data_IF_286660361248
#
_entry.id   IF_286660361248
#
_cell.length_a   1.000
_cell.length_b   1.000
_cell.length_c   1.000
_cell.angle_alpha   90.00
_cell.angle_beta   90.00
_cell.angle_gamma   90.00
#
_symmetry.space_group_name_H-M   'P 1'
#
loop_
_entity.id
_entity.type
_entity.pdbx_description
1 polymer ?
#
# COMPACT_ATOMS: atom_id res chain seq x y z
N UNK A 1 -32.06 20.03 40.23
CA UNK A 1 -31.54 19.40 38.49
C UNK A 1 -30.43 20.06 38.60
N UNK A 2 -29.36 19.26 38.49
CA UNK A 2 -28.04 19.91 37.40
C UNK A 2 -28.12 20.12 36.08
N UNK A 3 -27.22 21.27 35.61
CA UNK A 3 -27.44 21.48 34.04
C UNK A 3 -26.36 20.59 33.23
N UNK A 4 -26.90 20.23 32.64
CA UNK A 4 -25.83 19.25 31.17
C UNK A 4 -24.61 19.85 30.95
N UNK A 5 -23.73 18.83 30.64
CA UNK A 5 -22.60 19.86 30.47
C UNK A 5 -22.38 18.69 28.62
N UNK A 6 -23.16 19.25 27.38
CA UNK A 6 -22.55 18.43 26.25
C UNK A 6 -20.85 17.98 25.67
N UNK A 7 -20.64 17.19 26.34
CA UNK A 7 -19.71 16.79 25.64
C UNK A 7 -19.45 16.33 24.20
N UNK A 8 -18.67 17.69 23.51
CA UNK A 8 -18.28 17.62 22.00
C UNK A 8 -16.84 16.25 21.93
N UNK A 9 -17.93 15.29 21.29
CA UNK A 9 -17.20 14.20 20.78
C UNK A 9 -16.24 14.70 19.73
N UNK A 10 -14.75 14.72 19.91
CA UNK A 10 -13.67 14.99 19.11
C UNK A 10 -13.22 13.79 18.37
N UNK A 11 -12.86 13.77 16.83
CA UNK A 11 -12.55 12.75 16.23
C UNK A 11 -11.52 12.43 16.85
N UNK A 12 -11.07 11.23 16.53
CA UNK A 12 -9.78 10.50 17.48
C UNK A 12 -8.66 10.72 16.27
N UNK A 13 -7.53 11.91 16.20
CA UNK A 13 -6.34 12.18 15.51
C UNK A 13 -5.62 11.00 16.14
N UNK A 14 -5.37 10.29 14.90
CA UNK A 14 -4.48 9.31 15.18
C UNK A 14 -3.00 10.11 15.14
N UNK A 15 -2.11 10.31 16.70
CA UNK A 15 -0.82 10.60 16.76
C UNK A 15 0.26 9.75 16.40
N UNK A 16 1.27 10.65 16.09
CA UNK A 16 2.55 10.09 15.90
C UNK A 16 3.03 9.25 17.13
N UNK A 17 2.40 9.56 18.06
CA UNK A 17 2.93 8.67 19.47
C UNK A 17 1.81 7.24 19.38
N UNK A 18 0.86 7.26 18.73
CA UNK A 18 0.33 5.67 18.18
C UNK A 18 0.70 4.79 17.68
N UNK A 19 2.13 4.97 16.93
CA UNK A 19 2.71 4.32 16.44
C UNK A 19 4.20 3.50 16.74
N UNK A 20 3.93 2.35 16.71
CA UNK A 20 5.10 1.39 16.80
C UNK A 20 6.28 0.48 15.60
N UNK A 21 7.50 0.92 16.30
CA UNK A 21 8.11 0.26 15.01
C UNK A 21 7.97 -1.22 14.09
N UNK A 22 7.54 -1.11 12.64
CA UNK A 22 7.56 -2.10 12.07
C UNK A 22 8.94 -2.94 11.83
N UNK A 23 9.00 -4.21 12.29
CA UNK A 23 9.82 -4.84 12.09
C UNK A 23 10.43 -6.24 10.90
N UNK A 24 8.54 -5.92 10.28
CA UNK A 24 8.37 -7.10 9.83
C UNK A 24 8.03 -7.15 8.28
N UNK A 25 8.45 -5.67 8.04
CA UNK A 25 8.35 -6.05 6.69
C UNK A 25 9.02 -6.70 5.51
N UNK A 26 8.58 -7.62 5.03
CA UNK A 26 9.35 -9.06 3.79
C UNK A 26 10.56 -8.76 3.19
N UNK A 27 10.09 -7.38 2.75
CA UNK A 27 11.30 -6.71 1.64
C UNK A 27 10.69 -4.88 2.04
N UNK A 28 11.83 -3.86 2.62
CA UNK A 28 11.49 -2.56 2.37
C UNK A 28 12.22 -1.58 3.02
N UNK A 29 11.98 -0.74 3.25
CA UNK A 29 12.95 0.76 4.06
C UNK A 29 12.59 0.83 5.24
N UNK A 30 13.90 0.98 6.13
CA UNK A 30 13.86 1.00 7.64
C UNK A 30 12.53 2.49 8.11
N UNK A 31 12.24 2.19 9.16
CA UNK A 31 11.00 2.98 9.62
C UNK A 31 10.05 3.05 9.60
N UNK A 32 9.05 2.00 8.58
CA UNK A 32 7.71 1.98 8.75
C UNK A 32 6.91 1.94 10.10
N UNK A 33 6.35 1.75 10.04
CA UNK A 33 5.33 1.80 11.83
C UNK A 33 4.14 1.42 11.76
N UNK A 34 3.41 0.78 12.77
CA UNK A 34 2.29 0.12 12.44
C UNK A 34 1.50 0.73 14.13
N UNK A 35 0.25 0.39 13.96
CA UNK A 35 -0.80 1.13 15.08
C UNK A 35 -0.76 -0.09 16.38
N UNK A 36 -1.04 -0.10 17.58
CA UNK A 36 -1.14 -0.85 18.58
C UNK A 36 -1.69 -1.84 18.26
N UNK A 37 -2.81 -1.68 17.61
CA UNK A 37 -3.70 -3.44 16.36
C UNK A 37 -3.38 -3.96 15.85
N UNK A 38 -1.98 -3.18 15.65
CA UNK A 38 -1.75 -3.83 14.22
C UNK A 38 -2.68 -3.45 13.12
N UNK A 39 -3.37 -3.16 12.54
CA UNK A 39 -4.57 -3.23 11.83
C UNK A 39 -4.13 -2.14 10.41
N UNK A 40 -3.13 -0.97 11.03
CA UNK A 40 -2.69 -0.09 10.12
C UNK A 40 -0.93 -0.03 10.21
N UNK A 41 -0.59 0.60 9.13
CA UNK A 41 1.04 0.98 8.63
C UNK A 41 1.25 2.00 8.57
N UNK A 42 1.63 2.62 9.10
CA UNK A 42 2.55 3.86 8.82
C UNK A 42 3.76 3.74 8.15
N UNK A 43 4.14 4.24 6.48
CA UNK A 43 5.36 3.61 6.08
C UNK A 43 6.34 5.37 5.58
N UNK A 44 7.16 5.29 6.02
CA UNK A 44 7.77 6.65 5.28
C UNK A 44 8.02 6.43 3.46
N UNK A 45 7.21 7.71 3.39
CA UNK A 45 7.07 7.58 1.75
C UNK A 45 7.40 9.00 0.64
N UNK A 46 7.37 9.19 -0.48
CA UNK A 46 7.81 10.16 -1.20
C UNK A 46 6.28 11.45 -1.39
N UNK A 47 6.77 12.19 -1.97
CA UNK A 47 5.08 12.95 -2.37
C UNK A 47 4.55 12.20 -3.35
N UNK A 48 5.29 11.86 -4.35
CA UNK A 48 4.86 11.38 -5.55
C UNK A 48 3.76 9.60 -4.87
N UNK A 49 4.36 9.24 -4.25
CA UNK A 49 3.98 8.09 -4.09
C UNK A 49 2.42 8.84 -3.24
N UNK A 50 2.41 9.47 -2.52
CA UNK A 50 1.03 9.76 -1.77
C UNK A 50 -0.07 10.48 -2.72
N UNK A 51 0.94 11.01 -4.11
CA UNK A 51 -0.20 11.18 -4.46
C UNK A 51 -0.53 10.27 -5.90
N UNK A 52 0.05 9.35 -5.80
CA UNK A 52 -0.54 8.22 -6.79
C UNK A 52 -1.34 7.37 -5.96
N UNK A 53 -1.57 7.17 -4.57
CA UNK A 53 -2.94 6.44 -3.93
C UNK A 53 -4.03 7.90 -3.76
N UNK A 54 -3.80 8.79 -3.27
CA UNK A 54 -4.86 10.13 -3.81
C UNK A 54 -5.90 9.98 -4.96
N UNK A 55 -5.20 9.73 -6.21
CA UNK A 55 -5.20 9.61 -7.45
C UNK A 55 -6.67 8.44 -7.76
N UNK A 56 -6.00 7.08 -7.37
CA UNK A 56 -6.39 6.08 -7.27
C UNK A 56 -7.81 5.78 -7.07
N UNK A 57 -8.98 6.22 -6.48
CA UNK A 57 -10.09 6.31 -6.63
C UNK A 57 -10.34 7.02 -8.11
N UNK A 58 -9.75 6.88 -8.87
CA UNK A 58 -10.31 7.38 -10.56
C UNK A 58 -9.97 6.33 -11.43
N UNK A 59 -9.55 5.12 -10.56
CA UNK A 59 -9.14 3.63 -11.05
C UNK A 59 -9.27 3.04 -10.02
N UNK A 60 -10.72 2.25 -10.16
CA UNK A 60 -11.72 1.57 -9.06
C UNK A 60 -11.21 0.67 -9.09
N UNK A 61 -11.20 -0.46 -10.85
CA UNK A 61 -10.39 -1.41 -11.07
C UNK A 61 -9.15 -2.11 -10.11
N UNK A 62 -8.05 -0.72 -10.25
CA UNK A 62 -6.73 -1.03 -10.02
C UNK A 62 -6.65 -0.36 -8.81
N UNK A 63 -7.66 0.07 -7.69
CA UNK A 63 -7.42 0.44 -6.80
C UNK A 63 -8.04 -1.15 -5.26
N UNK A 64 -8.81 -2.20 -6.52
CA UNK A 64 -9.07 -2.86 -5.64
C UNK A 64 -7.88 -4.27 -5.31
N UNK A 65 -6.45 -3.36 -5.75
CA UNK A 65 -5.30 -4.30 -5.35
C UNK A 65 -4.15 -3.24 -4.76
N UNK A 66 -4.69 -2.79 -4.54
CA UNK A 66 -4.42 -1.45 -3.88
C UNK A 66 -4.19 -1.77 -2.33
N UNK A 67 -3.24 -1.67 -1.34
CA UNK A 67 -3.69 -1.45 0.12
C UNK A 67 -5.10 -0.18 0.27
N UNK A 68 -5.76 -0.40 1.10
CA UNK A 68 -6.55 1.09 1.65
C UNK A 68 -5.81 2.06 2.46
N UNK A 69 -5.74 3.29 1.19
CA UNK A 69 -5.20 4.22 2.27
C UNK A 69 -5.86 5.23 2.53
N UNK A 70 -5.78 4.82 3.71
CA UNK A 70 -5.90 5.93 5.14
C UNK A 70 -6.05 7.46 4.66
N UNK A 71 -4.88 7.56 4.56
CA UNK A 71 -4.23 9.21 4.36
C UNK A 71 -2.98 9.57 4.90
N UNK A 72 -2.68 10.53 5.23
CA UNK A 72 -1.13 10.57 5.55
C UNK A 72 -0.73 11.40 6.45
N UNK A 73 0.09 11.30 7.29
CA UNK A 73 1.13 11.92 7.86
C UNK A 73 2.16 12.99 7.64
N UNK A 74 2.41 14.05 8.34
CA UNK A 74 3.27 14.70 8.40
C UNK A 74 3.97 15.99 9.18
N UNK A 75 5.40 15.90 9.60
CA UNK A 75 5.81 16.55 10.42
C UNK A 75 5.15 18.33 10.61
N UNK A 76 5.06 18.73 11.57
CA UNK A 76 4.65 19.97 11.65
C UNK A 76 5.28 21.02 11.15
N UNK A 77 6.11 21.11 10.46
CA UNK A 77 7.33 22.27 10.08
C UNK A 77 7.46 21.72 8.39
N UNK A 78 6.43 20.67 8.03
CA UNK A 78 6.04 20.28 6.47
C UNK A 78 5.00 20.62 6.26
N UNK A 79 4.02 21.24 7.32
CA UNK A 79 2.48 21.47 7.02
C UNK A 79 2.33 22.80 6.11
N UNK A 80 3.05 23.71 6.72
CA UNK A 80 2.93 24.84 6.13
C UNK A 80 3.72 24.96 4.31
N UNK A 81 4.43 24.28 3.91
CA UNK A 81 4.48 23.58 2.37
C UNK A 81 3.44 23.17 1.63
N UNK A 82 3.30 22.08 2.20
CA UNK A 82 2.08 21.12 1.65
C UNK A 82 1.04 22.40 1.48
N UNK A 83 0.58 22.94 2.68
CA UNK A 83 -0.85 23.81 2.29
C UNK A 83 -0.76 24.50 1.47
N UNK A 84 0.85 24.89 1.32
CA UNK A 84 0.81 26.06 0.35
C UNK A 84 0.42 25.34 -0.95
N UNK A 85 1.05 24.77 -0.98
CA UNK A 85 1.08 24.00 -2.41
C UNK A 85 -0.12 23.37 -2.89
N UNK A 86 -0.52 22.63 -1.70
CA UNK A 86 -2.28 22.66 -2.28
C UNK A 86 -3.32 23.38 -2.54
N UNK A 87 -3.07 25.02 -1.71
CA UNK A 87 -3.77 26.06 -1.93
C UNK A 87 -3.68 26.95 -2.96
N UNK A 88 -2.22 26.33 -3.91
CA UNK A 88 -1.93 26.95 -4.84
C UNK A 88 -2.49 26.25 -6.53
N UNK A 89 -2.52 25.21 -6.25
CA UNK A 89 -3.18 23.89 -7.04
C UNK A 89 -4.85 23.92 -7.04
N UNK A 90 -5.33 24.93 -6.28
CA UNK A 90 -6.81 24.62 -5.67
C UNK A 90 -7.37 26.04 -6.26
N UNK A 91 -6.04 27.20 -6.50
CA UNK A 91 -6.59 28.47 -6.73
C UNK A 91 -6.63 29.37 -5.41
N UNK A 92 -6.65 28.74 -4.23
CA UNK A 92 -7.14 29.43 -3.02
C UNK A 92 -6.07 30.24 -2.78
N UNK A 93 -6.32 32.18 -2.90
CA UNK A 93 -5.37 32.72 -2.00
C UNK A 93 -5.20 32.86 -0.48
N UNK A 94 -3.86 32.85 0.22
CA UNK A 94 -4.51 33.07 1.16
C UNK A 94 -3.89 34.47 1.94
N UNK A 95 -5.06 34.94 2.59
CA UNK A 95 -4.85 35.86 3.26
C UNK A 95 -4.07 36.08 4.72
N UNK A 96 -3.32 36.25 5.00
CA UNK A 96 -2.53 36.40 6.30
C UNK A 96 -3.46 37.14 7.46
N UNK A 97 -4.07 36.31 8.65
CA UNK A 97 -4.83 37.13 9.28
C UNK A 97 -3.67 38.16 9.74
N UNK A 98 -4.38 39.04 10.20
CA UNK A 98 -3.12 40.19 11.13
C UNK A 98 -3.83 39.92 13.02
N UNK A 99 -3.20 39.23 13.60
CA UNK A 99 -3.17 39.58 15.46
C UNK A 99 -2.00 38.85 15.48
N UNK A 100 -0.52 39.95 15.71
CA UNK A 100 0.04 40.56 17.26
C UNK A 100 0.83 41.77 16.50
N UNK A 101 -0.02 43.06 17.06
CA UNK A 101 0.91 44.22 17.22
C UNK A 101 1.89 43.80 17.97
N UNK A 102 2.82 44.01 17.93
CA UNK A 102 4.32 45.16 19.05
C UNK A 102 4.84 45.89 18.25
N UNK A 103 4.98 46.96 18.61
CA UNK A 103 5.52 47.93 17.76
C UNK A 103 7.13 48.04 17.73
N UNK A 104 7.80 48.27 16.64
CA UNK A 104 8.80 49.26 16.47
C UNK A 104 8.71 49.99 15.31
N UNK A 105 8.44 51.55 15.26
CA UNK A 105 8.81 52.28 13.48
C UNK A 105 9.88 52.70 13.56
N UNK A 106 10.74 52.05 12.38
CA UNK A 106 11.51 53.38 11.96
C UNK A 106 11.42 53.81 10.43
N UNK A 107 11.16 54.53 9.23
CA UNK A 107 10.50 55.02 7.84
C UNK A 107 11.38 54.07 7.25
N UNK A 108 10.93 54.77 5.74
CA UNK A 108 11.33 54.21 4.28
C UNK A 108 12.10 54.69 3.37
N UNK A 109 12.80 54.72 2.65
CA UNK A 109 12.63 55.28 1.48
C UNK A 109 12.55 54.73 -0.03
N UNK A 110 11.61 55.20 -0.63
CA UNK A 110 11.92 55.86 -2.15
C UNK A 110 11.75 54.27 -2.95
N UNK A 111 10.87 54.14 -4.42
CA UNK A 111 11.19 53.75 -5.31
C UNK A 111 11.79 54.85 -6.50
N UNK A 112 12.59 54.22 -7.46
CA UNK A 112 12.71 54.29 -8.60
C UNK A 112 13.30 53.40 -9.26
N UNK A 113 13.56 53.03 -10.76
CA UNK A 113 13.36 51.66 -11.43
C UNK A 113 14.65 51.57 -12.28
N UNK A 114 15.23 50.36 -12.02
CA UNK A 114 16.92 50.51 -12.69
C UNK A 114 17.09 48.34 -13.66
N UNK A 115 17.03 48.58 -14.84
CA UNK A 115 17.42 47.71 -15.73
C UNK A 115 17.91 46.17 -15.52
N UNK A 116 17.22 45.56 -16.21
CA UNK A 116 17.02 44.09 -16.47
C UNK A 116 18.63 43.75 -16.56
N UNK A 117 19.07 43.10 -15.37
CA UNK A 117 20.06 41.97 -15.99
C UNK A 117 19.92 40.35 -15.81
N UNK A 118 20.40 40.07 -16.91
CA UNK A 118 19.96 38.78 -17.41
C UNK A 118 21.13 37.67 -16.44
N UNK A 119 20.66 37.60 -15.82
CA UNK A 119 21.57 36.54 -14.97
C UNK A 119 21.48 35.20 -15.77
N UNK A 120 22.50 34.90 -16.64
CA UNK A 120 23.25 33.53 -16.99
C UNK A 120 22.69 32.21 -15.61
N UNK A 121 22.45 31.61 -16.16
CA UNK A 121 21.97 30.15 -15.57
C UNK A 121 23.57 29.62 -15.25
N UNK A 122 23.23 29.67 -14.13
CA UNK A 122 24.47 28.91 -12.78
C UNK A 122 24.08 27.22 -13.01
N UNK A 123 25.42 26.50 -13.34
CA UNK A 123 25.08 25.08 -13.96
C UNK A 123 25.09 24.50 -12.21
N UNK A 124 23.77 23.91 -12.14
CA UNK A 124 23.14 23.29 -10.71
C UNK A 124 24.50 22.14 -10.80
N UNK A 125 25.29 21.94 -9.70
CA UNK A 125 26.44 20.94 -9.66
C UNK A 125 25.62 19.52 -9.05
N UNK A 126 24.87 19.07 -10.24
CA UNK A 126 25.00 17.60 -10.24
C UNK A 126 25.43 16.73 -8.96
N UNK A 127 24.59 16.82 -7.49
CA UNK A 127 24.72 15.94 -6.66
C UNK A 127 25.25 15.02 -7.01
N UNK A 128 26.02 14.27 -6.87
CA UNK A 128 25.94 12.80 -6.98
C UNK A 128 25.15 12.10 -6.04
N UNK A 129 24.14 11.15 -6.61
CA UNK A 129 23.16 10.24 -6.37
C UNK A 129 23.83 9.39 -4.92
N UNK A 130 23.43 9.39 -3.81
CA UNK A 130 23.98 8.76 -2.98
C UNK A 130 22.43 7.27 -2.57
N UNK A 131 22.89 6.19 -2.39
CA UNK A 131 21.93 5.37 -2.49
C UNK A 131 21.13 5.00 -1.22
N UNK A 132 20.35 5.21 -0.62
CA UNK A 132 19.57 5.11 0.97
C UNK A 132 19.58 3.72 1.20
N UNK A 133 20.34 2.73 0.67
CA UNK A 133 20.51 1.57 1.31
C UNK A 133 19.74 0.66 2.39
N UNK A 134 18.70 1.10 1.99
CA UNK A 134 17.62 0.17 3.13
C UNK A 134 17.10 1.37 4.13
N UNK A 135 18.25 2.30 4.34
CA UNK A 135 17.79 3.59 5.46
C UNK A 135 16.72 4.27 5.29
N UNK A 136 15.94 4.76 6.27
CA UNK A 136 14.72 5.70 7.19
C UNK A 136 14.90 6.98 5.62
N UNK A 137 13.91 6.66 5.20
CA UNK A 137 13.52 8.00 4.41
C UNK A 137 13.33 9.13 5.20
N UNK A 138 14.34 10.41 5.07
CA UNK A 138 14.05 11.43 5.65
C UNK A 138 13.02 12.88 5.35
N UNK A 139 12.18 11.95 4.68
CA UNK A 139 11.19 12.85 3.75
C UNK A 139 10.05 13.76 5.11
N UNK A 140 9.97 13.32 6.15
CA UNK A 140 8.96 13.58 7.11
C UNK A 140 7.42 13.74 6.87
N UNK A 141 7.58 12.89 6.08
CA UNK A 141 6.17 12.32 5.18
C UNK A 141 5.80 10.78 5.50
N UNK A 142 4.78 10.65 6.38
CA UNK A 142 4.20 9.01 5.46
C UNK A 142 2.78 8.99 5.40
N UNK A 143 2.74 7.73 4.47
CA UNK A 143 1.47 7.46 4.44
C UNK A 143 1.13 5.84 5.44
N UNK A 144 -0.18 6.07 5.46
CA UNK A 144 -1.18 5.24 6.29
C UNK A 144 -1.97 4.60 5.13
N UNK A 145 -1.56 3.01 5.48
CA UNK A 145 -2.72 2.15 4.84
C UNK A 145 -3.04 1.08 5.83
N UNK A 146 -4.27 0.33 5.15
CA UNK A 146 -4.88 -0.99 5.79
C UNK A 146 -3.00 -1.52 6.22
N UNK A 147 -3.12 -2.96 6.77
CA UNK A 147 -2.12 -3.43 7.41
C UNK A 147 -2.84 -5.19 6.66
N UNK A 148 -2.48 -5.35 4.95
CA UNK A 148 -3.07 -6.86 4.33
C UNK A 148 -2.96 -7.78 5.26
N UNK A 149 -2.06 -7.77 6.07
CA UNK A 149 -1.62 -9.49 6.46
C UNK A 149 -2.31 -9.28 7.96
N UNK A 150 -3.57 -8.13 8.28
CA UNK A 150 -4.41 -8.11 9.47
C UNK A 150 -5.55 -9.06 9.18
N UNK A 151 -6.12 -9.71 10.21
CA UNK A 151 -7.01 -11.05 9.80
C UNK A 151 -6.07 -12.33 9.71
N UNK A 152 -5.08 -12.62 9.55
CA UNK A 152 -4.69 -13.65 9.42
C UNK A 152 -3.82 -14.14 10.67
N UNK A 153 -3.75 -15.51 11.03
CA UNK A 153 -3.34 -15.84 12.62
C UNK A 153 -1.90 -15.98 11.96
N UNK A 154 -1.40 -16.92 10.93
CA UNK A 154 0.01 -17.31 10.39
C UNK A 154 0.32 -16.55 9.25
N UNK A 155 0.19 -14.99 8.86
CA UNK A 155 0.21 -14.74 7.75
C UNK A 155 1.73 -15.50 7.72
N UNK A 156 1.64 -15.78 5.56
CA UNK A 156 3.09 -16.30 5.54
C UNK A 156 3.04 -15.04 4.45
N UNK A 157 4.24 -14.34 4.21
CA UNK A 157 4.50 -13.37 3.33
C UNK A 157 5.01 -13.05 2.44
N UNK A 158 4.89 -12.98 0.85
CA UNK A 158 5.89 -12.64 0.06
C UNK A 158 5.78 -11.46 -0.78
N UNK A 159 7.10 -10.83 -0.68
CA UNK A 159 7.30 -9.36 -1.63
C UNK A 159 7.70 -9.64 -2.72
N UNK A 160 7.29 -10.31 -4.20
CA UNK A 160 7.92 -10.03 -5.20
C UNK A 160 8.05 -9.03 -5.88
N UNK A 161 9.05 -8.37 -6.61
CA UNK A 161 9.42 -7.34 -7.20
C UNK A 161 9.10 -7.13 -8.83
N UNK A 162 8.39 -5.82 -9.59
CA UNK A 162 8.18 -6.49 -10.83
C UNK A 162 8.97 -5.74 -11.70
N UNK A 163 9.12 -6.15 -12.32
CA UNK A 163 9.86 -5.07 -13.94
C UNK A 163 11.41 -6.02 -14.40
N UNK A 164 11.64 -5.72 -15.99
CA UNK A 164 12.81 -6.00 -16.11
C UNK A 164 13.70 -5.19 -16.07
N UNK A 165 13.02 -3.55 -16.08
CA UNK A 165 13.65 -2.26 -16.20
C UNK A 165 13.23 -1.90 -14.51
N UNK A 166 13.96 -1.44 -13.76
CA UNK A 166 13.78 -0.89 -12.54
C UNK A 166 14.29 0.35 -11.54
N UNK A 167 14.19 1.39 -12.98
CA UNK A 167 14.32 2.58 -12.96
C UNK A 167 13.24 3.24 -13.77
N UNK A 168 13.21 4.71 -12.81
CA UNK A 168 12.22 5.19 -13.66
C UNK A 168 13.05 6.34 -14.62
N UNK A 169 12.02 7.10 -15.49
CA UNK A 169 12.59 7.61 -16.80
C UNK A 169 13.73 9.09 -16.68
N UNK A 170 13.20 9.45 -15.11
CA UNK A 170 13.93 10.42 -14.44
C UNK A 170 15.19 9.89 -13.99
N UNK A 171 15.36 8.74 -13.52
CA UNK A 171 16.79 8.31 -12.87
C UNK A 171 17.88 9.00 -13.12
N UNK A 172 18.59 8.78 -12.40
CA UNK A 172 20.08 9.72 -12.63
C UNK A 172 21.06 8.85 -13.18
N UNK A 173 22.04 8.76 -14.20
CA UNK A 173 22.66 7.73 -14.95
C UNK A 173 23.85 6.87 -14.13
N UNK A 174 23.99 7.06 -12.07
CA UNK A 174 24.54 6.56 -11.29
C UNK A 174 23.40 5.42 -10.54
N UNK A 175 22.43 6.15 -10.69
CA UNK A 175 21.27 5.36 -10.31
C UNK A 175 20.77 4.32 -11.52
N UNK A 176 20.58 4.45 -12.64
CA UNK A 176 20.20 3.80 -13.85
C UNK A 176 20.98 2.26 -13.89
N UNK A 177 22.54 2.92 -14.13
CA UNK A 177 23.92 1.27 -14.00
C UNK A 177 23.48 0.65 -12.76
N UNK A 178 22.94 1.40 -11.65
CA UNK A 178 23.74 0.31 -10.28
C UNK A 178 21.98 -0.52 -10.73
N UNK A 179 20.69 0.10 -10.65
CA UNK A 179 19.74 -0.45 -10.85
C UNK A 179 19.49 -1.89 -12.44
N UNK A 180 20.50 -1.53 -13.26
CA UNK A 180 20.69 -2.53 -14.73
C UNK A 180 21.90 -3.65 -13.92
N UNK A 181 22.79 -3.27 -13.24
CA UNK A 181 23.25 -4.65 -12.63
C UNK A 181 22.45 -5.50 -11.87
N UNK A 182 21.31 -4.92 -11.02
CA UNK A 182 20.33 -5.24 -10.28
C UNK A 182 19.44 -6.31 -11.14
N UNK A 183 19.68 -5.73 -11.94
CA UNK A 183 18.33 -6.39 -12.88
C UNK A 183 18.85 -7.57 -13.57
N UNK A 184 20.24 -7.35 -14.21
CA UNK A 184 21.08 -7.74 -14.85
C UNK A 184 21.50 -9.48 -14.39
N UNK A 185 21.60 -9.18 -13.32
CA UNK A 185 21.91 -10.48 -11.78
C UNK A 185 21.25 -11.17 -11.36
N UNK A 186 19.43 -10.81 -11.61
CA UNK A 186 18.50 -11.73 -11.17
C UNK A 186 17.90 -11.91 -11.74
N UNK A 187 16.80 -12.85 -11.45
CA UNK A 187 15.42 -13.02 -12.57
C UNK A 187 14.56 -11.93 -12.76
N UNK A 188 14.95 -10.63 -12.37
CA UNK A 188 14.31 -9.70 -12.93
C UNK A 188 14.51 -9.28 -14.58
N UNK A 189 15.54 -9.22 -15.01
CA UNK A 189 15.92 -8.99 -16.59
C UNK A 189 15.37 -10.34 -17.41
N UNK A 190 15.32 -11.51 -16.72
CA UNK A 190 15.04 -12.82 -18.02
C UNK A 190 13.39 -13.19 -17.10
N UNK A 191 12.56 -13.25 -16.44
CA UNK A 191 11.28 -13.62 -16.16
C UNK A 191 10.62 -11.69 -15.80
N UNK A 192 11.08 -10.59 -15.72
CA UNK A 192 10.80 -9.24 -15.34
C UNK A 192 10.27 -9.42 -13.74
N UNK A 193 10.61 -10.67 -13.04
CA UNK A 193 10.17 -10.27 -11.42
C UNK A 193 11.43 -10.95 -10.54
N UNK A 194 11.36 -10.32 -9.04
CA UNK A 194 11.95 -11.26 -8.78
C UNK A 194 11.78 -11.05 -6.92
N UNK A 195 11.71 -12.44 -5.92
CA UNK A 195 11.75 -12.47 -5.05
C UNK A 195 12.40 -11.72 -4.09
N UNK A 196 11.88 -10.23 -3.58
CA UNK A 196 12.56 -9.63 -2.91
C UNK A 196 13.26 -9.86 -1.20
N UNK A 197 12.15 -10.88 -0.86
CA UNK A 197 12.05 -11.66 0.74
C UNK A 197 10.82 -11.61 0.71
N UNK A 198 10.59 -12.86 1.71
CA UNK A 198 9.58 -13.45 2.41
C UNK A 198 10.06 -14.00 4.17
N UNK A 199 8.15 -14.38 4.87
CA UNK A 199 8.79 -14.37 5.59
C UNK A 199 7.64 -15.41 6.15
N UNK A 200 7.82 -16.83 6.03
CA UNK A 200 6.86 -18.47 6.03
C UNK A 200 7.02 -18.83 7.46
N UNK A 201 6.13 -19.11 7.49
CA UNK A 201 5.46 -19.90 8.60
C UNK A 201 6.07 -21.41 8.65
N UNK A 202 7.03 -21.48 9.69
CA UNK A 202 7.07 -23.39 9.62
C UNK A 202 6.70 -24.29 10.59
N UNK A 203 6.28 -23.56 11.43
CA UNK A 203 5.61 -24.75 12.77
C UNK A 203 6.67 -24.83 13.82
N UNK A 204 6.58 -25.94 15.00
CA UNK A 204 7.40 -25.37 15.92
C UNK A 204 8.25 -25.98 16.23
N UNK A 205 9.89 -25.57 16.64
CA UNK A 205 11.09 -26.22 17.18
C UNK A 205 10.83 -25.82 18.47
N UNK A 206 9.57 -25.68 19.39
CA UNK A 206 9.40 -25.30 20.52
C UNK A 206 8.37 -24.27 21.18
N UNK A 207 7.39 -24.51 21.57
CA UNK A 207 6.30 -24.34 22.49
C UNK A 207 6.10 -23.25 22.85
N UNK A 208 5.02 -22.12 22.40
CA UNK A 208 3.67 -22.31 23.26
C UNK A 208 2.42 -22.42 22.40
N UNK A 209 1.52 -23.39 22.67
CA UNK A 209 0.14 -23.51 22.16
C UNK A 209 -0.33 -22.58 23.06
N UNK A 210 -1.26 -21.64 22.65
CA UNK A 210 -2.72 -21.74 22.89
C UNK A 210 -3.55 -20.89 22.30
N UNK A 211 -4.39 -20.42 21.06
CA UNK A 211 -5.48 -19.88 21.07
C UNK A 211 -5.41 -17.99 20.56
N UNK A 212 -4.52 -17.65 20.55
CA UNK A 212 -4.26 -16.51 20.62
C UNK A 212 -4.07 -16.43 18.89
N UNK A 213 -4.32 -15.13 18.56
CA UNK A 213 -4.07 -14.38 17.10
C UNK A 213 -2.61 -13.79 17.64
N UNK A 214 -1.69 -14.75 16.78
CA UNK A 214 -0.35 -14.57 16.90
C UNK A 214 -0.44 -13.00 16.38
N UNK A 215 0.08 -12.04 17.38
CA UNK A 215 0.35 -11.08 16.71
C UNK A 215 2.01 -10.84 15.92
N UNK A 216 1.39 -11.03 14.20
CA UNK A 216 2.37 -11.35 14.09
C UNK A 216 3.62 -10.29 13.30
N UNK A 217 3.11 -9.20 14.64
CA UNK A 217 3.91 -8.56 14.78
C UNK A 217 4.80 -8.37 16.36
N UNK A 218 4.57 -8.94 17.08
CA UNK A 218 4.93 -9.35 18.19
C UNK A 218 6.90 -10.32 18.30
N UNK A 219 7.76 -9.62 17.83
CA UNK A 219 9.40 -9.77 18.30
C UNK A 219 9.94 -8.66 18.65
N UNK A 220 10.14 -9.18 19.73
CA UNK A 220 11.86 -8.74 20.37
C UNK A 220 12.91 -8.73 19.87
N UNK A 221 13.78 -7.84 19.03
CA UNK A 221 14.89 -7.61 18.18
C UNK A 221 15.81 -7.87 19.52
N UNK A 222 16.65 -9.33 19.07
CA UNK A 222 17.90 -9.92 19.98
C UNK A 222 18.71 -11.01 18.77
N UNK A 223 19.14 -10.42 17.81
CA UNK A 223 20.16 -11.30 16.92
C UNK A 223 21.21 -10.30 16.19
N UNK A 224 22.43 -10.47 16.51
CA UNK A 224 23.19 -9.77 15.22
C UNK A 224 22.91 -10.37 13.91
N UNK A 225 23.17 -9.47 12.88
CA UNK A 225 23.57 -9.61 11.64
C UNK A 225 24.63 -10.59 11.37
N UNK A 226 24.21 -11.76 10.35
CA UNK A 226 25.38 -12.65 10.14
C UNK A 226 26.07 -13.31 8.95
N UNK A 227 25.18 -12.81 7.79
CA UNK A 227 25.85 -13.28 6.50
C UNK A 227 24.79 -12.91 5.65
N UNK A 228 25.49 -12.49 3.87
CA UNK A 228 24.13 -12.23 2.70
C UNK A 228 23.71 -13.65 2.94
N UNK A 229 22.22 -13.66 2.52
CA UNK A 229 21.40 -15.16 2.51
C UNK A 229 20.87 -15.65 3.85
N UNK A 230 21.00 -15.16 4.81
CA UNK A 230 20.60 -15.97 6.04
C UNK A 230 19.49 -16.18 6.39
N UNK A 231 18.94 -17.22 6.68
CA UNK A 231 17.61 -17.61 6.99
C UNK A 231 17.27 -17.26 8.56
N UNK A 232 16.79 -16.37 8.70
CA UNK A 232 16.60 -16.19 10.56
C UNK A 232 15.13 -16.92 10.68
N UNK A 233 14.91 -17.93 11.73
CA UNK A 233 14.14 -18.36 12.55
C UNK A 233 13.76 -17.99 13.95
N UNK A 234 12.59 -17.50 13.69
CA UNK A 234 12.35 -16.92 15.20
C UNK A 234 10.52 -17.38 15.25
N UNK A 235 10.25 -17.71 16.47
CA UNK A 235 8.88 -17.56 16.56
C UNK A 235 7.86 -18.40 15.74
N UNK A 236 8.76 -19.32 15.49
CA UNK A 236 8.02 -20.74 14.13
C UNK A 236 8.12 -20.08 12.90
N UNK A 237 8.43 -18.99 12.59
CA UNK A 237 8.64 -17.94 11.83
C UNK A 237 10.28 -18.16 10.67
N UNK A 238 10.24 -18.39 9.64
CA UNK A 238 11.52 -18.02 9.10
C UNK A 238 11.29 -17.18 7.87
N UNK A 239 12.48 -15.82 8.27
CA UNK A 239 13.10 -14.80 7.42
C UNK A 239 13.58 -14.76 6.00
N UNK A 240 13.53 -14.79 4.76
CA UNK A 240 14.23 -14.82 3.94
C UNK A 240 14.42 -13.48 3.60
N UNK A 241 15.64 -12.77 3.11
CA UNK A 241 16.30 -11.68 2.85
C UNK A 241 15.96 -11.51 1.55
N UNK A 242 16.33 -10.14 1.05
CA UNK A 242 17.11 -10.09 0.08
C UNK A 242 18.00 -10.47 -0.76
N UNK A 243 18.90 -10.94 -0.18
CA UNK A 243 20.09 -11.61 -0.50
C UNK A 243 19.56 -13.22 -1.44
N UNK A 244 18.93 -13.81 -0.63
CA UNK A 244 18.12 -15.52 -0.61
C UNK A 244 17.39 -14.87 -2.08
N UNK A 245 16.40 -14.07 -2.24
CA UNK A 245 15.95 -13.94 -3.41
C UNK A 245 16.94 -13.69 -4.45
N UNK A 246 17.52 -13.11 -4.46
CA UNK A 246 18.86 -12.53 -5.66
C UNK A 246 19.72 -13.84 -5.89
N UNK A 247 19.79 -14.67 -5.30
CA UNK A 247 20.30 -16.03 -5.24
C UNK A 247 19.74 -16.72 -6.43
N UNK A 248 18.81 -16.40 -7.39
CA UNK A 248 18.01 -17.40 -7.80
C UNK A 248 17.86 -16.84 -9.42
N UNK A 249 17.85 -17.94 -10.44
CA UNK A 249 18.08 -17.70 -11.55
C UNK A 249 16.61 -18.23 -12.46
N UNK A 250 16.38 -18.21 -13.58
CA UNK A 250 15.71 -18.64 -14.28
C UNK A 250 14.94 -20.53 -13.92
N UNK A 251 16.30 -21.12 -13.74
CA UNK A 251 16.14 -22.26 -13.63
C UNK A 251 15.99 -22.73 -12.20
N UNK A 252 15.94 -21.88 -11.37
CA UNK A 252 16.05 -22.83 -9.84
C UNK A 252 15.12 -21.60 -8.54
N UNK A 253 14.65 -20.48 -9.64
CA UNK A 253 13.76 -19.66 -8.74
C UNK A 253 12.05 -20.34 -8.47
N UNK A 254 11.88 -21.37 -8.78
CA UNK A 254 10.82 -22.21 -8.67
C UNK A 254 11.16 -22.77 -6.88
N UNK A 255 11.95 -22.88 -6.53
CA UNK A 255 12.18 -23.25 -5.67
C UNK A 255 11.78 -22.14 -4.22
N UNK A 256 12.26 -21.18 -4.42
CA UNK A 256 11.42 -20.13 -3.85
C UNK A 256 10.33 -20.26 -3.35
N UNK A 257 9.14 -20.37 -4.67
CA UNK A 257 7.92 -20.52 -4.21
C UNK A 257 7.58 -21.60 -3.77
N UNK A 258 8.35 -22.73 -4.09
CA UNK A 258 8.17 -23.71 -3.18
C UNK A 258 8.66 -23.98 -1.87
N UNK A 259 9.71 -23.05 -1.30
CA UNK A 259 9.37 -22.44 0.06
C UNK A 259 8.95 -21.92 0.79
N UNK A 260 8.31 -20.84 0.11
CA UNK A 260 7.16 -19.44 0.54
C UNK A 260 5.91 -20.59 0.48
N UNK A 261 5.63 -21.53 -0.14
CA UNK A 261 4.18 -22.28 -0.38
C UNK A 261 4.82 -23.60 1.02
N UNK A 262 5.61 -23.90 1.64
CA UNK A 262 6.00 -24.96 2.69
C UNK A 262 4.88 -24.88 3.77
N UNK A 263 4.88 -23.50 4.29
CA UNK A 263 3.85 -23.01 5.21
C UNK A 263 2.03 -23.77 5.00
N UNK A 264 1.56 -24.03 3.51
CA UNK A 264 0.34 -24.42 3.53
C UNK A 264 0.54 -25.88 3.19
N UNK A 265 1.54 -26.67 3.30
CA UNK A 265 1.93 -27.91 3.51
C UNK A 265 1.63 -28.37 5.02
N UNK A 266 1.36 -27.41 5.54
CA UNK A 266 1.28 -27.93 7.12
C UNK A 266 -0.38 -28.09 7.73
N UNK A 267 -0.48 -29.31 8.48
CA UNK A 267 -2.00 -29.29 8.89
C UNK A 267 -1.59 -31.24 8.35
N UNK A 268 -3.64 -31.43 8.47
CA UNK A 268 -3.74 -32.53 7.91
C UNK A 268 -3.67 -33.05 6.56
N UNK A 269 -3.96 -31.87 5.55
CA UNK A 269 -4.22 -31.52 4.25
C UNK A 269 -3.13 -31.11 3.64
N UNK A 270 -2.68 -31.34 2.77
CA UNK A 270 -1.81 -30.22 1.56
C UNK A 270 -2.27 -29.13 0.93
N UNK A 271 -2.39 -28.29 1.32
CA UNK A 271 -2.92 -27.04 0.87
C UNK A 271 -2.22 -26.40 -0.38
N UNK A 272 -1.32 -26.39 -0.39
CA UNK A 272 -0.20 -25.47 -1.03
C UNK A 272 -0.28 -25.54 -2.34
N UNK A 273 -1.14 -26.82 -3.14
CA UNK A 273 -1.33 -26.62 -4.60
C UNK A 273 -3.41 -25.62 -4.89
N UNK A 274 -3.98 -25.57 -3.74
CA UNK A 274 -5.24 -25.00 -3.33
C UNK A 274 -4.96 -23.06 -3.71
N UNK A 275 -3.68 -22.94 -2.38
CA UNK A 275 -2.79 -21.28 -2.34
C UNK A 275 -2.17 -21.15 -4.26
N UNK A 276 -1.71 -21.70 -4.24
CA UNK A 276 -0.98 -21.69 -5.91
C UNK A 276 -2.04 -21.26 -6.72
N UNK A 277 -3.44 -22.35 -6.92
CA UNK A 277 -4.32 -22.02 -7.78
C UNK A 277 -4.67 -20.85 -7.93
N UNK A 278 -5.51 -20.56 -6.41
CA UNK A 278 -5.84 -18.77 -6.21
C UNK A 278 -5.51 -17.84 -6.61
N UNK A 279 -3.82 -17.66 -6.28
CA UNK A 279 -3.08 -16.85 -6.35
C UNK A 279 -2.63 -16.73 -8.33
N UNK A 280 -2.70 -17.72 -8.83
CA UNK A 280 -2.41 -17.68 -10.23
C UNK A 280 -3.91 -17.18 -10.82
N UNK A 281 -4.98 -17.39 -10.29
CA UNK A 281 -6.43 -16.77 -10.36
C UNK A 281 -6.37 -14.98 -10.28
N UNK A 282 -6.23 -15.03 -9.31
CA UNK A 282 -5.82 -13.53 -8.67
C UNK A 282 -4.69 -12.73 -9.48
N UNK A 283 -3.67 -13.35 -10.24
CA UNK A 283 -2.38 -12.63 -10.78
C UNK A 283 -3.12 -12.35 -12.06
N UNK A 284 -4.24 -13.23 -12.20
CA UNK A 284 -4.76 -12.73 -13.85
C UNK A 284 -5.98 -11.59 -13.92
N UNK A 285 -6.31 -11.91 -12.93
CA UNK A 285 -6.93 -10.72 -12.33
C UNK A 285 -6.54 -9.09 -12.67
N UNK A 286 -5.26 -8.85 -11.77
CA UNK A 286 -4.28 -8.26 -12.13
C UNK A 286 -3.64 -7.83 -13.22
N UNK A 287 -3.35 -9.09 -13.82
CA UNK A 287 -2.83 -8.74 -14.99
C UNK A 287 -3.61 -8.38 -16.32
N UNK A 288 -5.64 -8.40 -16.07
CA UNK A 288 -6.04 -8.00 -16.72
C UNK A 288 -6.47 -6.37 -16.28
N UNK A 289 -6.46 -5.73 -15.72
CA UNK A 289 -6.75 -4.67 -15.00
C UNK A 289 -5.46 -3.69 -15.58
N UNK A 290 -4.14 -4.11 -15.29
CA UNK A 290 -3.33 -3.87 -15.71
C UNK A 290 -2.96 -3.73 -17.35
N UNK A 291 -3.52 -5.00 -17.85
CA UNK A 291 -3.86 -4.60 -19.39
C UNK A 291 -4.58 -3.40 -19.77
N UNK A 292 -5.60 -2.67 -18.62
CA UNK A 292 -6.26 -1.92 -19.15
C UNK A 292 -6.61 -0.86 -18.43
N UNK A 293 -5.45 -0.47 -18.02
CA UNK A 293 -4.92 0.53 -16.95
C UNK A 293 -4.04 1.10 -17.33
N UNK A 294 -3.77 2.34 -17.56
CA UNK A 294 -2.49 2.99 -18.29
C UNK A 294 -1.76 3.31 -17.20
N UNK A 295 -0.94 2.95 -16.53
CA UNK A 295 0.14 3.05 -15.56
C UNK A 295 1.62 2.79 -15.77
N UNK A 296 2.63 3.93 -15.48
CA UNK A 296 3.91 3.30 -15.45
C UNK A 296 4.50 3.24 -14.09
N UNK A 297 5.04 1.95 -13.84
CA UNK A 297 5.56 1.68 -12.34
C UNK A 297 7.09 0.93 -12.42
N UNK A 298 7.96 1.74 -11.71
CA UNK A 298 9.43 1.00 -11.53
C UNK A 298 9.83 0.55 -10.08
N UNK A 299 9.78 -0.67 -9.98
CA UNK A 299 10.39 -1.25 -8.97
C UNK A 299 9.42 -1.24 -7.67
N UNK A 300 7.90 -1.33 -8.56
CA UNK A 300 6.79 -2.02 -7.29
C UNK A 300 6.89 -2.93 -7.30
N UNK A 301 6.04 -3.60 -6.49
CA UNK A 301 5.79 -5.52 -5.87
C UNK A 301 4.69 -5.89 -6.07
N UNK A 302 4.21 -7.27 -6.05
CA UNK A 302 3.31 -8.14 -5.70
C UNK A 302 3.66 -8.55 -4.13
N UNK A 303 2.69 -8.19 -3.21
CA UNK A 303 2.64 -8.36 -1.86
C UNK A 303 2.14 -9.48 -2.10
N UNK A 304 2.10 -11.04 -1.27
CA UNK A 304 1.27 -11.99 -1.41
C UNK A 304 1.28 -12.65 -0.13
N UNK A 305 0.10 -12.66 0.81
CA UNK A 305 -0.31 -12.94 2.38
C UNK A 305 -0.94 -14.47 1.85
N UNK A 306 -0.69 -15.36 2.48
CA UNK A 306 -2.07 -16.40 2.82
C UNK A 306 -1.84 -17.08 4.26
N UNK A 307 -3.03 -17.71 4.78
CA UNK A 307 -2.61 -18.24 6.47
C UNK A 307 -1.49 -19.51 6.10
N UNK A 308 -0.91 -19.53 7.47
CA UNK A 308 -0.42 -20.26 7.80
C UNK A 308 -1.03 -21.79 8.87
N UNK A 309 -2.29 -20.86 9.38
CA UNK A 309 -2.42 -21.43 10.66
C UNK A 309 -3.67 -22.84 9.96
N UNK A 310 -3.49 -23.81 9.74
CA UNK A 310 -4.74 -24.90 9.09
C UNK A 310 -5.69 -24.90 9.92
N UNK A 311 -6.55 -24.51 11.11
CA UNK A 311 -7.68 -24.48 11.66
C UNK A 311 -8.16 -22.88 11.47
N UNK A 312 -7.40 -21.95 11.20
CA UNK A 312 -7.42 -20.71 10.70
C UNK A 312 -7.58 -20.69 9.03
N UNK A 313 -7.29 -21.95 7.93
CA UNK A 313 -7.41 -21.79 6.93
C UNK A 313 -9.05 -22.74 6.70
N UNK A 314 -9.25 -23.72 7.19
CA UNK A 314 -10.25 -24.57 7.21
C UNK A 314 -10.98 -23.75 7.80
N UNK A 315 -11.33 -22.74 8.71
CA UNK A 315 -12.42 -21.43 9.05
C UNK A 315 -12.47 -20.35 7.86
N UNK A 316 -11.51 -19.90 7.41
CA UNK A 316 -11.90 -18.86 6.04
C UNK A 316 -12.82 -19.68 4.98
N UNK A 317 -11.87 -21.16 4.57
CA UNK A 317 -12.76 -21.55 3.58
C UNK A 317 -13.85 -21.94 3.87
N UNK A 318 -14.66 -22.04 4.91
CA UNK A 318 -15.87 -22.45 5.63
C UNK A 318 -16.59 -21.24 4.90
N UNK A 319 -16.36 -20.32 5.75
CA UNK A 319 -16.45 -18.66 5.45
C UNK A 319 -16.96 -18.14 4.37
N UNK A 320 -16.09 -18.55 3.31
CA UNK A 320 -16.19 -18.35 2.02
C UNK A 320 -17.05 -19.37 1.34
N UNK A 321 -17.60 -20.57 1.68
CA UNK A 321 -18.91 -20.97 1.35
C UNK A 321 -20.05 -20.11 1.15
N UNK A 322 -20.13 -19.78 2.64
CA UNK A 322 -21.40 -19.19 3.08
C UNK A 322 -21.93 -17.85 2.51
N UNK A 323 -20.82 -17.06 1.67
CA UNK A 323 -21.14 -15.72 1.17
C UNK A 323 -21.48 -16.19 0.11
N UNK A 324 -23.00 -15.70 -0.73
CA UNK A 324 -23.72 -16.27 -1.64
C UNK A 324 -22.81 -15.99 -2.80
N UNK A 325 -22.22 -16.31 -3.93
CA UNK A 325 -22.08 -15.93 -4.71
C UNK A 325 -23.21 -14.63 -5.75
N UNK A 326 -22.31 -13.28 -5.84
CA UNK A 326 -23.57 -12.59 -6.46
C UNK A 326 -23.76 -12.90 -7.72
N UNK A 327 -24.93 -13.65 -8.00
CA UNK A 327 -25.24 -14.46 -9.13
C UNK A 327 -26.40 -15.52 -9.10
N UNK A 328 -26.18 -16.31 -7.86
CA UNK A 328 -26.97 -17.41 -7.18
C UNK A 328 -28.06 -17.53 -6.78
N UNK A 329 -29.24 -16.92 -7.89
CA UNK A 329 -30.95 -17.05 -7.55
C UNK A 329 -31.36 -18.90 -7.67
N UNK A 330 -31.10 -18.84 -5.91
CA UNK A 330 -31.21 -19.61 -5.33
C UNK A 330 -32.26 -19.11 -4.46
N UNK A 331 -33.69 -18.76 -4.50
CA UNK A 331 -34.36 -18.78 -3.22
C UNK A 331 -34.70 -19.67 -2.52
N UNK A 332 -34.42 -19.87 -1.18
CA UNK A 332 -35.05 -20.35 -0.22
C UNK A 332 -35.18 -19.46 1.07
N UNK A 333 -36.52 -19.07 1.23
CA UNK A 333 -36.53 -18.24 2.03
C UNK A 333 -36.45 -18.36 3.57
N UNK A 334 -35.56 -17.76 4.23
CA UNK A 334 -36.14 -17.49 5.75
C UNK A 334 -35.67 -15.60 5.85
N UNK A 335 -37.44 -15.07 6.19
CA UNK A 335 -37.27 -13.96 6.12
C UNK A 335 -36.26 -12.91 7.37
N UNK A 336 -35.59 -11.76 6.99
CA UNK A 336 -35.32 -10.71 7.97
C UNK A 336 -35.23 -9.83 7.06
N UNK A 337 -35.83 -8.97 5.89
CA UNK A 337 -35.29 -7.62 5.65
C UNK A 337 -35.49 -6.72 6.15
N UNK A 338 -34.61 -5.91 6.39
CA UNK A 338 -34.33 -4.74 7.03
C UNK A 338 -34.22 -3.64 6.05
N UNK A 339 -35.46 -3.06 5.53
CA UNK A 339 -35.49 -2.45 4.29
C UNK A 339 -34.86 -1.29 4.90
N UNK A 340 -33.96 -0.56 3.97
CA UNK A 340 -32.71 0.61 4.15
C UNK A 340 -33.38 1.49 2.92
N UNK A 341 -34.49 2.37 3.17
CA UNK A 341 -34.76 3.46 2.02
C UNK A 341 -34.51 4.37 2.21
N UNK A 342 -33.50 4.85 1.15
CA UNK A 342 -33.12 6.32 1.66
C UNK A 342 -33.98 7.48 1.07
N UNK A 343 -34.18 8.33 1.69
CA UNK A 343 -34.66 9.93 1.55
C UNK A 343 -35.03 10.09 0.50
N UNK A 344 -35.76 10.53 -0.71
CA UNK A 344 -35.15 11.32 -2.03
C UNK A 344 -35.03 12.57 -2.07
N UNK A 345 -35.16 13.42 -0.37
CA UNK A 345 -34.90 14.25 -0.33
C UNK A 345 -33.46 15.52 -0.23
N UNK A 346 -31.77 14.20 -0.66
CA UNK A 346 -30.98 14.27 -1.31
C UNK A 346 -30.26 14.57 -2.01
N UNK A 347 -30.79 14.68 -3.15
CA UNK A 347 -30.59 14.21 -4.58
C UNK A 347 -30.83 16.02 -5.07
N UNK A 348 -30.21 16.97 -5.38
CA UNK A 348 -30.34 18.19 -5.88
C UNK A 348 -29.51 17.98 -7.41
N UNK A 349 -30.17 18.12 -8.67
CA UNK A 349 -29.36 17.95 -9.63
C UNK A 349 -29.12 19.62 -10.24
N UNK A 350 -27.61 19.78 -10.61
CA UNK A 350 -27.61 20.92 -11.20
C UNK A 350 -26.60 20.59 -12.54
N UNK A 351 -27.62 21.98 -13.60
CA UNK A 351 -26.59 22.06 -15.18
C UNK A 351 -25.11 23.01 -15.00
N UNK A 352 -24.20 21.60 -15.22
CA UNK A 352 -22.64 22.10 -15.44
C UNK A 352 -22.33 22.61 -16.84
N UNK A 353 -22.48 24.18 -16.90
CA UNK A 353 -21.98 24.61 -18.61
C UNK A 353 -20.37 25.08 -18.69
N UNK A 354 -19.57 23.71 -19.21
CA UNK A 354 -18.33 23.78 -19.53
C UNK A 354 -18.43 24.45 -20.83
N UNK A 355 -17.45 25.57 -20.98
CA UNK A 355 -17.14 26.77 -21.96
C UNK A 355 -16.78 26.45 -23.73
N UNK A 356 -17.62 24.84 -23.93
CA UNK A 356 -17.41 24.82 -25.22
C UNK A 356 -18.70 23.78 -25.61
N UNK A 357 -19.94 24.36 -25.03
CA UNK A 357 -21.85 23.95 -25.57
C UNK A 357 -21.84 22.78 -25.31
N UNK A 358 -21.83 21.42 -24.92
CA UNK A 358 -22.24 20.39 -23.84
C UNK A 358 -22.42 20.49 -22.67
N UNK A 359 -23.99 20.18 -22.35
CA UNK A 359 -24.32 20.13 -21.00
C UNK A 359 -24.20 18.43 -20.73
N UNK A 360 -23.31 18.14 -19.69
CA UNK A 360 -23.71 16.96 -18.88
C UNK A 360 -24.05 17.07 -17.13
N UNK A 361 -24.51 16.01 -17.04
CA UNK A 361 -25.62 15.82 -15.81
C UNK A 361 -24.56 15.50 -14.81
N UNK A 362 -23.91 15.97 -13.87
CA UNK A 362 -23.15 15.78 -12.89
C UNK A 362 -23.99 15.76 -11.17
N UNK A 363 -23.88 14.44 -10.37
CA UNK A 363 -24.57 14.50 -9.29
C UNK A 363 -23.63 15.17 -8.18
N UNK A 364 -24.17 16.11 -7.51
CA UNK A 364 -23.39 17.26 -6.27
C UNK A 364 -23.92 16.38 -5.32
N UNK A 365 -22.87 15.71 -4.68
CA UNK A 365 -23.01 14.69 -3.17
C UNK A 365 -22.57 15.70 -2.25
N UNK A 366 -23.19 17.01 -1.92
CA UNK A 366 -22.72 17.60 -0.57
C UNK A 366 -23.06 17.23 0.54
N UNK A 367 -21.95 16.67 1.23
CA UNK A 367 -21.69 15.56 2.36
C UNK A 367 -21.79 16.54 3.28
N UNK A 368 -22.80 17.20 4.25
CA UNK A 368 -22.72 17.86 5.51
C UNK A 368 -22.04 16.97 6.24
N UNK A 369 -21.05 16.79 6.59
CA UNK A 369 -20.13 16.54 8.06
C UNK A 369 -21.20 15.91 9.11
N UNK A 370 -21.84 16.77 9.19
CA UNK A 370 -22.84 16.03 10.47
C UNK A 370 -23.97 14.96 10.19
N UNK A 371 -24.46 14.64 8.41
CA UNK A 371 -25.51 13.80 8.30
C UNK A 371 -24.49 13.04 7.59
N UNK A 372 -23.46 12.95 6.67
CA UNK A 372 -23.06 11.92 6.61
C UNK A 372 -22.45 10.38 6.73
N UNK A 373 -23.28 8.70 6.87
CA UNK A 373 -22.94 7.89 7.37
C UNK A 373 -21.30 7.63 7.24
N UNK A 374 -20.86 8.25 7.96
CA UNK A 374 -19.87 7.13 9.00
C UNK A 374 -20.05 6.04 9.22
N UNK A 375 -19.90 5.22 8.49
CA UNK A 375 -19.94 3.30 8.76
C UNK A 375 -19.51 3.67 10.38
N UNK A 376 -20.33 3.56 11.14
CA UNK A 376 -20.71 3.08 12.42
C UNK A 376 -19.62 2.44 12.80
N UNK A 377 -18.95 2.50 12.86
CA UNK A 377 -17.50 1.65 13.87
C UNK A 377 -18.09 1.81 15.07
N UNK A 378 -19.18 1.19 15.68
CA UNK A 378 -19.57 0.64 16.61
C UNK A 378 -18.90 -0.39 17.69
N UNK A 379 -19.04 -0.41 18.72
CA UNK A 379 -18.21 -1.55 19.43
C UNK A 379 -18.68 -3.21 19.29
N UNK A 380 -19.13 -3.21 18.33
CA UNK A 380 -18.98 -4.93 18.07
C UNK A 380 -18.18 -4.86 17.20
N UNK A 381 -17.87 -6.39 18.14
CA UNK A 381 -16.31 -7.12 17.74
C UNK A 381 -16.84 -7.68 16.18
N UNK A 382 -16.31 -7.00 14.87
CA UNK A 382 -16.14 -7.09 13.93
C UNK A 382 -14.97 -7.62 13.75
N UNK A 383 -15.52 -9.25 13.98
CA UNK A 383 -14.46 -10.38 13.92
C UNK A 383 -14.10 -10.10 11.86
N UNK A 384 -13.08 -9.44 11.99
CA UNK A 384 -12.26 -9.05 10.83
C UNK A 384 -12.91 -10.72 9.62
N UNK A 385 -13.20 -10.79 8.62
CA UNK A 385 -13.94 -12.12 7.52
C UNK A 385 -12.51 -12.75 7.73
N UNK A 386 -12.20 -14.37 8.13
CA UNK A 386 -11.04 -14.98 7.83
C UNK A 386 -10.74 -15.01 6.64
N UNK A 387 -9.36 -14.74 6.27
CA UNK A 387 -9.00 -14.30 4.72
C UNK A 387 -8.08 -16.46 4.24
N UNK A 388 -8.11 -16.54 3.36
CA UNK A 388 -7.45 -17.89 3.31
C UNK A 388 -6.02 -17.36 2.26
N UNK A 389 -6.48 -15.95 2.18
CA UNK A 389 -5.24 -15.25 0.88
C UNK A 389 -5.25 -13.97 0.60
N UNK A 390 -4.71 -13.02 -0.06
CA UNK A 390 -4.69 -12.10 -0.12
C UNK A 390 -3.54 -11.43 -1.07
N UNK A 391 -3.89 -10.39 -2.01
CA UNK A 391 -2.71 -10.20 -3.04
C UNK A 391 -3.09 -8.44 -3.51
N UNK A 392 -1.84 -8.19 -3.17
CA UNK A 392 -1.72 -6.43 -3.49
C UNK A 392 -0.45 -5.87 -4.05
N UNK A 393 -0.80 -5.26 -5.27
CA UNK A 393 0.12 -4.32 -5.52
C UNK A 393 0.61 -2.96 -4.82
N UNK A 394 1.99 -3.21 -4.39
CA UNK A 394 2.35 -1.95 -3.49
C UNK A 394 4.02 -0.95 -4.23
N UNK A 395 4.64 -0.47 -2.99
CA UNK A 395 5.44 0.56 -3.52
C UNK A 395 5.48 1.26 -4.73
N UNK A 396 4.22 2.38 -4.33
CA UNK A 396 4.03 3.00 -6.10
C UNK A 396 5.25 4.44 -5.80
N UNK A 397 6.46 4.32 -5.17
CA UNK A 397 6.90 5.80 -4.94
C UNK A 397 7.50 6.20 -6.62
N UNK A 398 7.61 5.18 -7.28
CA UNK A 398 8.06 5.77 -8.69
C UNK A 398 6.75 5.32 -9.65
N UNK A 399 5.48 5.44 -9.66
CA UNK A 399 4.33 5.42 -10.08
C UNK A 399 3.48 6.58 -10.96
N UNK A 400 3.28 5.75 -11.63
CA UNK A 400 2.83 7.41 -12.58
C UNK A 400 0.96 6.92 -13.56
N UNK A 401 0.27 7.58 -13.40
CA UNK A 401 -1.02 7.10 -14.33
C UNK A 401 -0.16 8.05 -15.85
N UNK A 402 -0.53 6.99 -17.43
CA UNK A 402 -0.31 7.84 -18.31
C UNK A 402 -0.51 6.78 -19.12
N UNK A 403 -2.29 7.97 -19.28
CA UNK A 403 -3.17 7.83 -20.44
C UNK A 403 -2.88 7.85 -21.66
N UNK A 404 -2.82 7.15 -22.65
CA UNK A 404 -2.20 7.12 -24.20
C UNK A 404 -1.32 6.20 -24.40
N UNK A 405 -0.50 6.37 -23.65
CA UNK A 405 0.60 5.83 -23.68
C UNK A 405 0.97 3.83 -24.12
N UNK A 406 -0.37 3.07 -23.59
CA UNK A 406 -0.66 1.96 -23.57
C UNK A 406 -0.13 1.21 -21.90
N UNK A 407 -0.62 0.03 -22.13
CA UNK A 407 -0.10 -0.72 -20.95
C UNK A 407 1.11 -1.02 -20.44
N UNK A 408 1.90 -1.18 -19.39
CA UNK A 408 2.86 -1.40 -19.00
C UNK A 408 3.81 -2.93 -19.26
N UNK A 409 4.20 -2.91 -20.39
CA UNK A 409 4.87 -3.97 -21.13
C UNK A 409 5.95 -4.21 -20.15
N UNK A 410 6.57 -3.13 -19.20
CA UNK A 410 7.91 -3.93 -18.37
C UNK A 410 7.18 -4.69 -17.10
N UNK A 411 5.87 -3.99 -16.25
CA UNK A 411 5.33 -5.07 -15.11
C UNK A 411 4.88 -6.20 -15.87
N UNK A 412 3.66 -6.15 -17.11
CA UNK A 412 3.31 -6.96 -17.43
C UNK A 412 4.25 -8.72 -17.77
N UNK A 413 5.52 -8.03 -18.35
CA UNK A 413 5.84 -9.27 -18.69
C UNK A 413 6.48 -9.90 -17.15
N UNK A 414 6.40 -9.15 -15.89
CA UNK A 414 6.94 -10.26 -14.85
C UNK A 414 5.39 -10.73 -14.26
N UNK A 415 4.06 -10.11 -13.98
CA UNK A 415 2.89 -10.74 -13.77
C UNK A 415 2.65 -11.76 -14.77
N UNK A 416 3.13 -11.92 -16.26
CA UNK A 416 2.90 -13.08 -16.88
C UNK A 416 3.55 -14.28 -16.28
N UNK A 417 4.62 -13.99 -15.91
CA UNK A 417 6.09 -15.16 -15.51
C UNK A 417 5.24 -15.37 -13.88
N UNK A 418 4.87 -14.75 -13.40
CA UNK A 418 4.14 -14.95 -12.26
C UNK A 418 3.01 -16.11 -12.14
N UNK A 419 2.14 -15.36 -12.93
CA UNK A 419 1.05 -16.30 -13.39
C UNK A 419 1.46 -17.60 -13.86
N UNK A 420 2.11 -17.94 -14.57
CA UNK A 420 2.79 -18.99 -15.02
C UNK A 420 3.24 -19.82 -14.02
N UNK A 421 4.31 -19.59 -13.06
CA UNK A 421 5.32 -20.14 -11.92
C UNK A 421 3.87 -20.60 -11.35
N UNK A 422 2.90 -20.01 -10.41
CA UNK A 422 1.78 -20.32 -9.84
C UNK A 422 0.71 -21.16 -10.43
N UNK A 423 0.47 -21.32 -12.23
CA UNK A 423 0.00 -22.16 -12.55
C UNK A 423 1.02 -23.60 -12.44
N UNK A 424 2.38 -23.52 -12.57
CA UNK A 424 3.03 -24.83 -12.95
C UNK A 424 3.24 -25.34 -11.27
N UNK A 425 2.97 -24.84 -10.24
CA UNK A 425 2.79 -25.15 -9.01
C UNK A 425 1.40 -25.76 -8.30
N UNK A 426 0.09 -25.59 -9.03
CA UNK A 426 -0.75 -25.66 -8.92
C UNK A 426 -1.04 -27.26 -9.51
N UNK A 427 -0.75 -27.31 -10.71
CA UNK A 427 -0.56 -27.94 -11.31
C UNK A 427 0.10 -29.52 -10.99
#
# INVERSE_FOLDING_TARGET
MPPSKSESRKTPQLGSDDLVPFDHVAAGHEGVRCTLSGSLIAKPCTPQEVAFYESSPLHPAFQEFMPLYIGSLSSAGQQQPLAVAAAQESGAVFLPTPEDSATTSVEPPSQTPAAAHEAAPTPTKEEGWIPSGGKKLETGLSIVLENVACGFRRPNVLDVKLGARLWADDAPPAKRNKLDAVSNETTSSSLGYRIAGMKVWTGHNGETDEGDRTDPYATKYEGAEGAKGEVIEKDGYRRYDKWYGRSFNDQNVRQGFETFLAGAKAGREDRSTLVARRLAEELKNVQHVLESEESRMYSSSVLVVYEGDPEAMEHALEEEKKIPEPGSKDTEEDDEEEDFEIPEEALELVDVQLGNGRAQQAINISIDPQTAPIPDLGDEDEEETPKVHDLRLIDFAHANWTPGQGPDENILKGIRSLVKMFEELAA
#
